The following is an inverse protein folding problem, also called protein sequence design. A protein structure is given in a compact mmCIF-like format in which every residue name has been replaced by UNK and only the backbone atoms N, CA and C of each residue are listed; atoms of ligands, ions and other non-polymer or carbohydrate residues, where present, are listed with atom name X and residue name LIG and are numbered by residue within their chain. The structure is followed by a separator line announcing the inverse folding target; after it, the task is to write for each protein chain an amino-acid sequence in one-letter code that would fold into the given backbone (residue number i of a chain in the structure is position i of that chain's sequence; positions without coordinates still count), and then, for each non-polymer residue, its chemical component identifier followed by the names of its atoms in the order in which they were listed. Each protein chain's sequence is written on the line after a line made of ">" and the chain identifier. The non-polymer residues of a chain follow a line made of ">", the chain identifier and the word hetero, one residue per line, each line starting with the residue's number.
data_IF_314585581122
#
_entry.id   IF_314585581122
#
_cell.length_a   1.000
_cell.length_b   1.000
_cell.length_c   1.000
_cell.angle_alpha   90.00
_cell.angle_beta   90.00
_cell.angle_gamma   90.00
#
_symmetry.space_group_name_H-M   'P 1'
#
loop_
_entity.id
_entity.type
_entity.pdbx_description
1 polymer ?
#
# COMPACT_ATOMS: atom_id res chain seq x y z
N UNK A 1 -56.02 25.96 15.44
CA UNK A 1 -53.85 25.32 15.84
C UNK A 1 -53.56 24.53 14.79
N UNK A 2 -52.83 24.54 14.25
CA UNK A 2 -52.22 23.61 13.01
C UNK A 2 -50.47 23.57 13.55
N UNK A 3 -50.50 22.13 14.46
CA UNK A 3 -49.26 22.31 14.70
C UNK A 3 -47.80 21.64 13.82
N UNK A 4 -46.93 22.89 13.67
CA UNK A 4 -45.57 22.20 12.55
C UNK A 4 -44.60 21.22 13.13
N UNK A 5 -44.50 20.00 12.75
CA UNK A 5 -44.00 19.04 13.60
C UNK A 5 -42.49 19.78 12.73
N UNK A 6 -41.11 20.19 13.31
CA UNK A 6 -39.99 20.84 12.62
C UNK A 6 -38.83 18.99 12.84
N UNK A 7 -39.15 18.90 11.33
CA UNK A 7 -38.18 17.20 11.50
C UNK A 7 -36.14 18.16 11.72
N UNK A 8 -36.21 18.13 12.75
CA UNK A 8 -34.30 18.05 12.34
C UNK A 8 -33.83 17.50 11.91
N UNK A 9 -33.69 17.36 10.26
CA UNK A 9 -32.13 16.43 10.20
C UNK A 9 -31.08 16.88 10.78
N UNK A 10 -30.59 15.63 11.89
CA UNK A 10 -29.31 15.60 12.05
C UNK A 10 -28.34 15.20 10.82
N UNK A 11 -27.77 16.17 10.25
CA UNK A 11 -26.58 16.64 9.51
C UNK A 11 -25.16 15.30 10.43
N UNK A 12 -25.12 14.50 10.40
CA UNK A 12 -23.84 14.25 11.42
C UNK A 12 -22.82 14.61 10.42
N UNK A 13 -22.11 15.92 11.08
CA UNK A 13 -20.43 16.30 10.83
C UNK A 13 -19.50 14.98 10.67
N UNK A 14 -19.55 14.10 9.98
CA UNK A 14 -18.26 13.44 10.32
C UNK A 14 -17.16 13.83 11.08
N UNK A 15 -16.61 14.11 11.71
CA UNK A 15 -15.99 14.25 12.47
C UNK A 15 -14.22 13.77 11.49
N UNK A 16 -12.99 15.03 11.35
CA UNK A 16 -12.18 15.21 10.32
C UNK A 16 -11.23 13.83 11.10
N UNK A 17 -10.99 13.30 10.62
CA UNK A 17 -10.22 11.90 11.19
C UNK A 17 -9.05 12.33 11.73
N UNK A 18 -8.79 11.86 12.92
CA UNK A 18 -7.66 12.03 13.45
C UNK A 18 -6.51 12.33 12.77
N UNK A 19 -5.59 13.41 13.00
CA UNK A 19 -4.36 13.09 12.36
C UNK A 19 -3.50 11.91 13.28
N UNK A 20 -2.59 11.60 11.56
CA UNK A 20 -2.23 10.25 11.73
C UNK A 20 -1.29 10.24 13.24
N UNK A 21 -1.54 9.32 14.01
CA UNK A 21 -0.34 8.85 15.12
C UNK A 21 1.03 7.68 14.61
N UNK A 22 1.23 7.56 13.52
CA UNK A 22 1.97 6.84 12.44
C UNK A 22 2.96 7.84 12.72
N UNK A 23 4.65 6.48 12.84
CA UNK A 23 5.45 7.25 13.61
C UNK A 23 6.77 6.57 12.75
N UNK A 24 7.26 7.24 11.67
CA UNK A 24 8.64 7.16 11.08
C UNK A 24 9.49 6.27 11.46
N UNK A 25 10.22 5.22 10.91
CA UNK A 25 11.31 4.54 11.59
C UNK A 25 12.77 5.10 10.64
N UNK A 26 12.26 4.82 8.93
CA UNK A 26 13.20 4.84 8.19
C UNK A 26 12.82 4.79 7.02
N UNK A 27 13.42 4.82 6.07
CA UNK A 27 13.28 4.78 4.29
C UNK A 27 13.62 3.22 3.78
N UNK A 28 13.27 2.85 2.82
CA UNK A 28 13.66 1.52 2.06
C UNK A 28 13.43 1.75 0.64
N UNK A 29 13.93 1.14 -0.27
CA UNK A 29 13.89 1.04 -1.60
C UNK A 29 13.30 -0.76 -1.84
N UNK A 30 12.32 -0.72 -2.33
CA UNK A 30 12.13 -1.96 -2.69
C UNK A 30 12.73 -2.17 -4.38
N UNK A 31 13.18 -3.05 -4.84
CA UNK A 31 13.61 -3.28 -6.20
C UNK A 31 13.04 -4.53 -6.67
N UNK A 32 12.24 -4.69 -8.18
CA UNK A 32 12.03 -5.45 -8.71
C UNK A 32 12.66 -5.67 -9.54
N UNK A 33 13.61 -6.79 -9.23
CA UNK A 33 14.81 -7.46 -10.06
C UNK A 33 15.04 -8.98 -9.47
N UNK A 34 15.14 -9.70 -10.54
CA UNK A 34 14.56 -11.04 -10.73
C UNK A 34 16.06 -11.46 -10.08
N UNK A 35 17.24 -11.34 -10.09
CA UNK A 35 18.79 -11.46 -9.76
C UNK A 35 19.02 -10.96 -8.49
N UNK A 36 18.36 -9.42 -8.06
CA UNK A 36 18.67 -8.80 -6.89
C UNK A 36 17.99 -9.57 -5.39
N UNK A 37 18.47 -10.40 -4.71
CA UNK A 37 18.33 -10.80 -3.74
C UNK A 37 19.15 -10.28 -2.52
N UNK A 38 18.95 -9.05 -2.50
CA UNK A 38 19.67 -7.96 -0.98
C UNK A 38 18.72 -7.61 0.17
N UNK A 39 19.29 -8.30 1.19
CA UNK A 39 18.12 -8.00 2.04
C UNK A 39 18.54 -6.10 2.40
N UNK A 40 17.26 -5.84 3.19
CA UNK A 40 17.81 -4.44 3.46
C UNK A 40 17.48 -3.53 4.63
N UNK A 41 18.09 -3.49 5.57
CA UNK A 41 17.59 -2.38 6.80
C UNK A 41 16.91 -1.26 6.28
N UNK A 42 16.42 -0.58 7.22
CA UNK A 42 15.41 0.63 7.28
C UNK A 42 16.82 1.67 7.88
N UNK A 43 17.14 2.66 7.62
CA UNK A 43 18.23 3.95 8.39
C UNK A 43 18.23 4.23 9.38
N UNK A 44 17.61 3.54 10.20
CA UNK A 44 17.44 3.36 11.50
C UNK A 44 18.15 1.88 12.56
N UNK A 45 18.24 0.86 11.07
CA UNK A 45 18.57 -0.64 11.48
C UNK A 45 17.46 -0.77 12.64
N UNK A 46 15.97 -0.29 12.90
CA UNK A 46 15.17 -0.73 13.67
C UNK A 46 14.47 -2.29 13.04
N UNK A 47 14.87 -2.65 11.61
CA UNK A 47 14.15 -3.34 11.08
C UNK A 47 14.81 -3.88 9.65
N UNK A 48 14.90 -5.16 9.51
CA UNK A 48 15.55 -5.75 8.41
C UNK A 48 14.77 -6.44 7.69
N UNK A 49 14.63 -6.03 6.15
CA UNK A 49 13.73 -6.46 5.26
C UNK A 49 14.46 -7.81 4.26
N UNK A 50 13.94 -9.42 4.31
CA UNK A 50 14.73 -10.04 3.43
C UNK A 50 13.85 -10.42 2.44
N UNK A 51 13.85 -10.23 1.00
CA UNK A 51 13.11 -10.68 0.20
C UNK A 51 13.09 -12.44 0.15
N UNK A 52 11.68 -12.68 -0.21
CA UNK A 52 11.40 -14.12 0.30
C UNK A 52 11.34 -14.68 -1.25
N UNK A 53 9.78 -14.68 -2.16
CA UNK A 53 9.32 -15.24 -2.99
C UNK A 53 8.96 -13.67 -3.95
N UNK A 54 8.53 -14.25 -4.98
CA UNK A 54 8.65 -13.36 -6.17
C UNK A 54 7.37 -14.03 -7.32
N UNK A 55 6.34 -13.68 -7.43
CA UNK A 55 5.22 -14.05 -8.02
C UNK A 55 4.57 -12.97 -9.01
N UNK A 56 4.60 -13.56 -10.89
CA UNK A 56 4.06 -12.86 -11.92
C UNK A 56 2.81 -13.73 -12.51
N UNK A 57 1.85 -12.91 -12.67
CA UNK A 57 0.91 -13.48 -13.02
C UNK A 57 0.27 -12.29 -14.35
N UNK A 58 0.20 -13.32 -15.42
CA UNK A 58 -0.27 -12.49 -16.57
C UNK A 58 -1.65 -12.64 -16.57
N UNK A 59 -2.41 -11.71 -17.01
CA UNK A 59 -3.74 -11.72 -17.06
C UNK A 59 -3.98 -11.44 -18.96
N UNK A 60 -3.63 -12.41 -19.65
CA UNK A 60 -3.68 -12.75 -20.43
C UNK A 60 -4.99 -12.07 -21.91
N UNK A 61 -6.32 -11.51 -20.80
CA UNK A 61 -7.53 -11.57 -21.56
C UNK A 61 -7.89 -10.13 -21.11
N UNK A 62 -6.88 -9.33 -19.79
CA UNK A 62 -7.50 -8.21 -19.28
C UNK A 62 -5.93 -7.51 -19.85
N UNK A 63 -5.22 -7.64 -20.21
CA UNK A 63 -3.84 -7.17 -20.96
C UNK A 63 -2.77 -6.59 -19.87
N UNK A 64 -3.03 -7.29 -18.56
CA UNK A 64 -2.54 -6.71 -17.28
C UNK A 64 -1.20 -8.22 -16.81
N UNK A 65 -0.13 -7.25 -16.40
CA UNK A 65 0.56 -7.83 -15.52
C UNK A 65 0.94 -7.40 -14.00
N UNK A 66 0.58 -8.75 -12.95
CA UNK A 66 0.48 -8.38 -11.42
C UNK A 66 1.84 -9.14 -11.25
N UNK A 67 2.23 -8.34 -10.14
CA UNK A 67 3.66 -8.67 -9.40
C UNK A 67 3.78 -8.09 -8.18
N UNK A 68 4.40 -9.86 -7.68
CA UNK A 68 4.22 -10.04 -5.82
C UNK A 68 5.03 -10.28 -5.54
N UNK A 69 5.99 -9.13 -4.27
CA UNK A 69 7.23 -9.55 -4.08
C UNK A 69 6.70 -9.72 -2.06
N UNK A 70 6.97 -10.94 -2.07
CA UNK A 70 6.80 -11.06 -0.58
C UNK A 70 8.17 -11.05 0.45
N UNK A 71 8.53 -10.12 1.16
CA UNK A 71 9.71 -9.82 1.99
C UNK A 71 9.45 -10.26 3.50
N UNK A 72 10.76 -11.30 4.15
CA UNK A 72 10.40 -11.76 5.57
C UNK A 72 10.58 -9.94 6.36
N UNK A 73 9.97 -9.57 7.47
CA UNK A 73 10.33 -8.32 7.98
C UNK A 73 10.62 -9.16 9.57
N UNK A 74 12.03 -8.34 10.07
CA UNK A 74 12.74 -8.96 11.47
C UNK A 74 12.24 -7.48 12.27
N UNK A 75 12.20 -7.53 13.24
CA UNK A 75 11.72 -6.71 13.99
C UNK A 75 13.46 -6.94 15.09
N UNK A 76 14.43 -5.37 14.84
CA UNK A 76 15.70 -5.90 15.18
C UNK A 76 15.92 -5.37 16.33
N UNK A 77 14.72 -3.97 17.02
CA UNK A 77 15.04 -3.17 18.35
C UNK A 77 14.50 -3.99 19.13
N UNK A 78 14.59 -3.09 20.15
CA UNK A 78 14.71 -3.89 21.83
C UNK A 78 12.72 -3.77 22.09
N UNK A 79 11.56 -3.15 21.62
CA UNK A 79 10.37 -3.14 21.74
C UNK A 79 9.93 -3.97 20.62
N UNK A 80 8.79 -3.99 20.96
CA UNK A 80 6.94 -4.34 20.12
C UNK A 80 6.75 -3.50 18.62
N UNK A 81 6.68 -3.54 17.40
CA UNK A 81 6.38 -2.74 16.59
C UNK A 81 5.52 -3.13 16.17
N UNK A 82 4.24 -2.20 16.07
CA UNK A 82 3.11 -2.14 16.14
C UNK A 82 2.18 -1.95 14.55
N UNK A 83 1.82 -2.51 13.72
CA UNK A 83 1.10 -2.46 12.49
C UNK A 83 2.46 -1.75 11.46
N UNK A 84 3.67 -2.50 11.33
CA UNK A 84 4.47 -2.15 10.69
C UNK A 84 3.94 -1.71 9.19
N UNK A 85 4.59 -1.02 8.84
CA UNK A 85 3.83 -0.63 7.41
C UNK A 85 5.01 -0.20 6.34
N UNK A 86 4.99 -0.25 5.33
CA UNK A 86 5.52 0.25 4.13
C UNK A 86 4.72 1.86 3.92
N UNK A 87 4.90 2.69 3.86
CA UNK A 87 3.79 3.89 3.54
C UNK A 87 4.82 4.65 1.93
N UNK A 88 4.35 4.37 1.18
CA UNK A 88 4.67 5.05 -0.31
C UNK A 88 5.12 6.64 -0.12
N UNK A 89 5.97 6.95 -0.68
CA UNK A 89 6.63 8.09 -0.92
C UNK A 89 7.07 8.56 -2.21
N UNK A 90 7.03 9.25 -2.91
CA UNK A 90 8.09 10.35 -3.68
C UNK A 90 8.87 10.62 -3.60
N UNK A 91 10.12 10.72 -3.52
CA UNK A 91 11.39 10.36 -3.57
C UNK A 91 11.11 11.73 -4.83
N UNK A 92 12.43 13.05 -4.48
CA UNK A 92 12.65 14.01 -5.86
C UNK A 92 13.21 13.08 -7.07
N UNK A 93 13.63 11.93 -7.02
CA UNK A 93 14.49 11.13 -8.31
C UNK A 93 13.41 10.44 -8.46
N UNK A 94 11.94 10.21 -8.06
CA UNK A 94 10.85 9.29 -8.68
C UNK A 94 10.32 10.06 -10.06
N UNK A 95 10.01 9.14 -10.53
CA UNK A 95 9.34 9.54 -11.68
C UNK A 95 7.88 9.77 -11.52
N UNK A 96 7.35 11.06 -12.21
CA UNK A 96 5.93 11.20 -12.49
C UNK A 96 5.16 11.37 -10.66
N UNK A 97 5.84 12.04 -10.21
CA UNK A 97 5.33 12.27 -8.57
C UNK A 97 5.15 10.69 -7.76
N UNK A 98 5.57 9.40 -8.32
CA UNK A 98 5.13 8.06 -7.72
C UNK A 98 6.25 7.81 -7.14
N UNK A 99 5.84 6.87 -6.54
CA UNK A 99 7.13 6.02 -5.71
C UNK A 99 7.69 5.26 -6.40
N UNK A 100 7.22 5.22 -7.45
CA UNK A 100 8.85 4.60 -9.03
C UNK A 100 9.45 5.23 -8.92
N UNK A 101 10.97 5.23 -8.44
CA UNK A 101 12.31 5.10 -9.26
C UNK A 101 12.30 5.12 -10.28
N UNK A 102 14.11 4.75 -10.74
CA UNK A 102 14.08 4.43 -11.92
C UNK A 102 13.52 3.39 -12.44
N UNK A 103 13.08 3.09 -13.78
CA UNK A 103 12.74 2.30 -14.53
C UNK A 103 13.52 1.78 -15.79
N UNK A 104 13.56 0.33 -15.89
CA UNK A 104 14.31 0.04 -17.38
C UNK A 104 13.52 -1.33 -17.68
N UNK A 105 13.58 -1.16 -19.44
CA UNK A 105 13.38 -2.57 -20.11
C UNK A 105 14.06 -3.48 -19.45
N UNK A 106 13.46 -4.53 -19.54
CA UNK A 106 14.07 -6.05 -19.24
C UNK A 106 15.59 -6.22 -20.39
N UNK A 107 16.66 -6.67 -19.42
CA UNK A 107 17.78 -6.98 -19.88
C UNK A 107 17.90 -7.38 -21.58
N UNK A 108 18.97 -6.95 -22.16
CA UNK A 108 18.95 -7.85 -23.52
C UNK A 108 20.74 -7.68 -23.72
N UNK A 109 20.92 -8.62 -25.12
CA UNK A 109 22.59 -8.39 -25.14
C UNK A 109 23.05 -6.91 -25.29
N UNK A 110 22.24 -6.03 -26.16
CA UNK A 110 22.79 -4.69 -26.31
C UNK A 110 22.59 -3.66 -24.93
N UNK A 111 21.82 -4.30 -24.08
CA UNK A 111 21.72 -3.33 -22.61
C UNK A 111 21.57 -4.36 -21.63
N UNK A 112 22.50 -4.79 -20.83
CA UNK A 112 22.82 -5.78 -20.37
C UNK A 112 21.94 -5.53 -18.73
N UNK A 113 21.82 -3.88 -18.56
CA UNK A 113 21.05 -3.45 -17.55
C UNK A 113 19.82 -3.15 -17.81
N UNK A 114 19.14 -3.48 -18.88
CA UNK A 114 17.52 -2.98 -19.65
C UNK A 114 18.05 -1.08 -19.88
N UNK A 115 17.26 -0.75 -20.81
CA UNK A 115 17.43 0.77 -21.39
C UNK A 115 16.29 1.45 -20.10
N UNK A 116 17.31 2.03 -19.82
CA UNK A 116 16.56 3.49 -19.03
C UNK A 116 15.43 3.93 -19.32
N UNK A 117 13.74 3.85 -18.88
CA UNK A 117 12.95 4.22 -19.31
C UNK A 117 12.47 5.84 -18.16
N UNK A 118 12.19 7.04 -18.87
CA UNK A 118 12.36 8.24 -17.80
C UNK A 118 11.13 8.45 -18.50
N UNK A 119 9.77 8.32 -18.97
CA UNK A 119 9.06 8.63 -19.14
C UNK A 119 8.09 8.23 -17.89
N UNK A 120 7.79 9.54 -17.74
CA UNK A 120 6.68 9.57 -16.47
C UNK A 120 5.36 9.04 -16.13
N UNK A 121 4.64 8.43 -17.79
CA UNK A 121 3.48 7.91 -18.04
C UNK A 121 3.71 6.35 -17.59
N UNK A 122 5.03 5.90 -17.66
CA UNK A 122 5.03 4.50 -17.59
C UNK A 122 5.01 4.07 -16.05
N UNK A 123 5.73 4.76 -15.15
CA UNK A 123 5.70 5.00 -13.68
C UNK A 123 4.61 5.05 -13.21
N UNK A 124 3.45 5.83 -14.00
CA UNK A 124 2.15 6.44 -13.26
C UNK A 124 1.43 5.46 -13.90
N UNK A 125 1.76 4.19 -14.77
CA UNK A 125 1.30 3.08 -15.57
C UNK A 125 1.34 1.96 -14.05
N UNK A 126 2.24 1.67 -13.15
CA UNK A 126 2.08 0.84 -12.21
C UNK A 126 1.59 1.26 -10.89
N UNK A 127 0.16 0.10 -10.55
CA UNK A 127 -0.91 0.63 -9.58
C UNK A 127 -0.69 -0.14 -8.38
N UNK A 128 -0.31 0.09 -7.12
CA UNK A 128 -0.34 -0.82 -5.79
C UNK A 128 -1.46 -1.38 -6.35
N UNK A 129 -1.84 -2.81 -5.40
CA UNK A 129 -3.05 -3.82 -5.54
C UNK A 129 -2.77 -4.16 -4.05
N UNK A 130 -3.74 -5.31 -3.89
CA UNK A 130 -3.61 -6.44 -3.02
C UNK A 130 -2.79 -7.08 -3.83
N UNK A 131 -1.86 -8.49 -3.18
CA UNK A 131 -1.52 -9.68 -3.95
C UNK A 131 -2.56 -10.09 -4.37
N UNK A 132 -2.36 -10.64 -5.60
CA UNK A 132 -3.11 -11.54 -6.92
C UNK A 132 -2.78 -12.92 -7.00
N UNK A 133 -4.16 -14.09 -6.99
CA UNK A 133 -3.55 -15.02 -7.29
C UNK A 133 -4.47 -15.60 -8.72
N UNK A 134 -3.86 -16.45 -9.40
CA UNK A 134 -4.86 -17.07 -10.62
C UNK A 134 -5.93 -17.82 -9.66
N UNK A 135 -7.55 -17.39 -10.04
CA UNK A 135 -8.74 -17.49 -9.72
C UNK A 135 -9.02 -18.34 -10.95
N UNK A 136 -10.11 -18.99 -10.54
CA UNK A 136 -11.06 -19.99 -11.77
C UNK A 136 -11.21 -19.38 -12.77
N UNK A 137 -12.13 -17.59 -12.73
CA UNK A 137 -12.64 -16.89 -13.53
C UNK A 137 -11.31 -15.84 -14.46
N UNK A 138 -10.20 -16.21 -13.95
CA UNK A 138 -9.04 -14.97 -13.88
C UNK A 138 -8.22 -14.66 -12.61
N UNK A 139 -7.64 -13.43 -13.09
CA UNK A 139 -6.72 -12.96 -11.45
C UNK A 139 -7.71 -12.90 -10.70
N UNK A 140 -7.25 -12.84 -9.54
CA UNK A 140 -8.16 -12.47 -8.19
C UNK A 140 -7.45 -11.81 -6.56
N UNK A 141 -8.01 -10.92 -5.98
CA UNK A 141 -7.25 -10.81 -4.58
C UNK A 141 -6.85 -11.97 -3.69
N UNK A 142 -5.41 -12.24 -3.77
CA UNK A 142 -5.21 -14.03 -2.48
C UNK A 142 -5.42 -12.72 -1.09
N UNK A 143 -6.49 -13.62 -0.38
CA UNK A 143 -6.45 -13.25 1.11
C UNK A 143 -5.26 -13.49 1.54
N UNK A 144 -4.02 -13.96 1.24
CA UNK A 144 -3.03 -14.20 2.25
C UNK A 144 -1.86 -13.46 1.69
N UNK A 145 -2.01 -12.55 1.16
CA UNK A 145 -1.76 -11.41 0.52
C UNK A 145 -1.92 -10.09 0.78
N UNK A 146 -2.92 -10.16 1.02
CA UNK A 146 -3.65 -8.71 1.62
C UNK A 146 -3.20 -7.80 2.40
N UNK A 147 -2.24 -7.45 2.30
CA UNK A 147 -1.54 -5.94 2.92
C UNK A 147 -1.61 -4.71 2.27
N UNK A 148 -2.39 -4.71 1.16
CA UNK A 148 -2.77 -3.46 0.79
C UNK A 148 -2.89 -2.31 1.67
N UNK A 149 -2.70 -0.94 2.16
CA UNK A 149 -3.93 0.24 3.08
C UNK A 149 -3.52 1.17 2.02
N UNK A 150 -4.79 1.37 2.25
CA UNK A 150 -5.23 2.96 2.14
C UNK A 150 -5.40 4.25 2.88
N UNK A 151 -4.98 5.35 2.62
CA UNK A 151 -4.74 6.48 4.06
C UNK A 151 -5.47 7.65 3.19
N UNK A 152 -5.68 8.02 4.58
CA UNK A 152 -6.33 9.75 3.73
C UNK A 152 -5.37 10.87 3.73
N UNK A 153 -5.54 11.81 3.15
CA UNK A 153 -4.62 12.32 2.94
C UNK A 153 -4.23 13.46 3.99
N UNK A 154 -4.97 13.96 4.76
CA UNK A 154 -4.53 14.15 5.82
C UNK A 154 -4.08 13.30 6.63
N UNK A 155 -3.87 11.72 6.90
CA UNK A 155 -3.06 10.93 8.10
C UNK A 155 -1.45 11.27 6.94
N UNK A 156 -1.54 11.06 5.91
CA UNK A 156 0.11 11.10 4.46
C UNK A 156 0.66 12.33 4.79
N UNK A 157 -0.47 13.46 5.00
CA UNK A 157 0.00 14.83 5.09
C UNK A 157 0.72 15.54 6.83
N UNK A 158 0.22 14.41 7.35
CA UNK A 158 0.91 14.57 8.88
C UNK A 158 2.19 13.67 9.22
N UNK A 159 2.27 12.51 8.15
CA UNK A 159 3.54 11.69 8.37
C UNK A 159 4.70 11.95 7.48
N UNK A 160 4.21 12.86 6.46
CA UNK A 160 4.81 13.74 5.51
C UNK A 160 5.75 14.71 6.57
N UNK A 161 5.08 15.79 7.19
CA UNK A 161 5.76 16.89 8.27
C UNK A 161 6.24 16.19 9.44
N UNK A 162 6.09 14.71 9.63
CA UNK A 162 6.72 14.07 10.69
C UNK A 162 8.10 13.78 10.21
N UNK A 163 8.24 13.08 9.29
CA UNK A 163 8.95 12.76 8.61
C UNK A 163 10.24 13.29 8.10
N UNK A 164 9.62 14.61 7.43
CA UNK A 164 10.84 15.70 7.45
C UNK A 164 10.87 16.48 8.43
N UNK A 165 10.49 16.40 9.56
CA UNK A 165 10.69 17.10 10.50
C UNK A 165 12.13 16.10 11.49
N UNK A 166 12.27 15.09 11.48
CA UNK A 166 13.21 13.82 11.72
C UNK A 166 14.21 13.50 10.59
N UNK A 167 14.06 14.80 9.54
CA UNK A 167 15.32 14.65 8.43
C UNK A 167 15.40 13.14 7.63
N UNK A 168 14.28 12.58 7.63
CA UNK A 168 14.13 10.83 7.10
C UNK A 168 13.79 11.46 5.19
N UNK A 169 12.97 12.39 5.15
CA UNK A 169 12.11 12.71 3.89
C UNK A 169 12.80 14.42 3.53
N UNK A 170 13.29 14.82 2.07
CA UNK A 170 13.40 15.98 1.77
C UNK A 170 12.01 16.57 2.31
N UNK A 171 12.19 17.84 2.06
CA UNK A 171 11.18 18.87 2.08
C UNK A 171 10.60 19.14 0.39
N UNK A 172 10.72 18.69 -0.23
CA UNK A 172 10.42 18.29 -1.71
C UNK A 172 9.76 16.68 -1.78
N UNK A 173 10.07 15.81 -1.07
CA UNK A 173 9.24 14.82 -1.31
C UNK A 173 8.15 14.70 -0.36
N UNK A 174 6.93 13.96 -0.99
CA UNK A 174 5.79 13.49 -0.60
C UNK A 174 5.39 12.42 -0.15
N UNK A 175 4.47 12.44 1.00
CA UNK A 175 3.97 10.86 1.38
C UNK A 175 3.11 11.04 0.82
N UNK A 176 2.38 9.11 -0.21
CA UNK A 176 1.39 9.08 -1.34
C UNK A 176 0.41 8.36 0.04
N UNK A 177 -0.78 8.02 -0.57
CA UNK A 177 -2.05 7.82 0.27
C UNK A 177 -1.99 6.04 0.01
N UNK A 178 -0.58 5.73 0.43
CA UNK A 178 -1.09 4.11 -0.21
C UNK A 178 -0.17 3.42 0.65
N UNK A 179 0.04 1.78 1.08
CA UNK A 179 1.37 1.40 1.73
C UNK A 179 0.88 0.10 2.02
N UNK A 180 1.63 -0.99 2.52
CA UNK A 180 1.84 -2.39 2.31
C UNK A 180 2.23 -2.66 4.05
N UNK A 181 1.14 -3.38 5.31
CA UNK A 181 1.19 -3.53 6.45
C UNK A 181 2.06 -5.34 6.14
N UNK A 182 2.83 -5.39 7.48
CA UNK A 182 2.78 -6.41 8.01
C UNK A 182 1.74 -7.53 8.06
N UNK A 183 1.76 -8.79 7.74
CA UNK A 183 0.77 -9.76 8.38
C UNK A 183 0.30 -9.73 9.79
N UNK A 184 1.54 -9.75 10.36
CA UNK A 184 1.13 -10.00 11.78
C UNK A 184 1.11 -8.20 12.52
N UNK A 185 0.18 -7.90 13.39
CA UNK A 185 -0.02 -6.38 13.82
C UNK A 185 0.67 -6.29 15.09
N UNK A 186 1.46 -7.00 15.25
CA UNK A 186 2.34 -6.79 16.69
C UNK A 186 3.78 -7.82 16.14
N UNK A 187 4.68 -7.58 15.88
CA UNK A 187 6.25 -7.80 15.51
C UNK A 187 6.77 -7.37 16.96
N UNK A 188 7.25 -8.75 18.26
CA UNK A 188 7.78 -8.44 19.28
C UNK A 188 9.25 -8.91 18.47
N UNK A 189 9.86 -8.17 19.62
CA UNK A 189 11.35 -7.97 19.49
C UNK A 189 12.01 -9.54 18.90
N UNK A 190 13.11 -9.39 17.72
CA UNK A 190 13.64 -10.94 17.07
C UNK A 190 12.16 -12.06 16.32
N UNK A 191 11.18 -11.46 16.48
CA UNK A 191 9.81 -12.10 15.60
C UNK A 191 10.04 -11.31 14.52
N UNK A 192 9.44 -12.52 13.43
CA UNK A 192 8.99 -11.97 12.02
C UNK A 192 7.88 -11.77 11.56
N UNK A 193 7.79 -11.22 10.65
CA UNK A 193 6.87 -11.37 10.17
C UNK A 193 6.86 -11.50 8.25
N UNK A 194 5.48 -11.17 7.66
CA UNK A 194 5.75 -11.14 6.25
C UNK A 194 5.03 -9.65 5.65
N UNK A 195 5.85 -9.37 4.63
CA UNK A 195 5.25 -7.81 3.63
C UNK A 195 5.25 -8.27 2.53
N UNK A 196 3.73 -8.42 1.67
CA UNK A 196 3.63 -8.03 0.60
C UNK A 196 3.43 -7.09 -0.40
N UNK A 197 4.08 -6.44 -1.11
CA UNK A 197 3.97 -5.38 -1.98
C UNK A 197 3.51 -5.95 -3.21
N UNK A 198 3.07 -5.65 -3.98
CA UNK A 198 2.06 -6.00 -4.78
C UNK A 198 1.55 -4.78 -5.73
N UNK A 199 2.07 -4.95 -7.08
CA UNK A 199 1.56 -4.01 -8.16
C UNK A 199 0.39 -4.32 -9.19
N UNK A 200 0.16 -3.55 -10.26
CA UNK A 200 -0.34 -4.37 -11.15
C UNK A 200 0.08 -2.92 -12.40
N UNK A 201 0.72 -3.34 -13.81
CA UNK A 201 0.90 -2.56 -14.73
C UNK A 201 0.49 -3.57 -16.33
N UNK A 202 -0.10 -2.53 -17.18
CA UNK A 202 0.07 -2.81 -18.25
C UNK A 202 1.19 -3.89 -19.01
N UNK A 203 0.28 -5.02 -19.95
CA UNK A 203 1.80 -5.96 -20.50
C UNK A 203 2.23 -4.88 -21.87
N UNK A 204 3.49 -4.99 -22.00
CA UNK A 204 3.59 -4.08 -22.55
C UNK A 204 4.84 -5.04 -23.59
N UNK A 205 4.86 -6.78 -23.76
CA UNK A 205 4.96 -7.60 -24.40
C UNK A 205 4.00 -8.90 -24.32
N UNK A 206 2.89 -8.48 -25.77
CA UNK A 206 1.97 -9.74 -25.91
C UNK A 206 2.40 -11.14 -26.06
N UNK A 207 3.48 -11.24 -26.24
CA UNK A 207 4.15 -12.59 -26.56
C UNK A 207 5.02 -12.88 -25.68
N UNK A 208 6.21 -12.08 -24.92
CA UNK A 208 7.71 -12.36 -24.17
C UNK A 208 7.04 -12.14 -22.42
N UNK A 209 7.33 -12.58 -21.76
CA UNK A 209 7.07 -12.12 -20.36
C UNK A 209 7.75 -11.70 -19.79
N UNK A 210 8.91 -10.62 -20.35
CA UNK A 210 9.92 -9.64 -20.05
C UNK A 210 8.76 -8.09 -18.96
N UNK A 211 9.43 -8.43 -17.70
CA UNK A 211 8.52 -7.13 -16.88
C UNK A 211 9.51 -6.27 -17.17
N UNK A 212 8.94 -4.78 -16.43
CA UNK A 212 10.26 -3.72 -15.98
C UNK A 212 11.04 -3.84 -14.76
N UNK A 213 12.12 -3.61 -15.01
CA UNK A 213 12.93 -3.84 -13.43
C UNK A 213 12.57 -2.21 -13.31
N UNK A 214 12.18 -2.31 -11.91
CA UNK A 214 12.01 -0.54 -11.19
C UNK A 214 12.07 -0.64 -10.06
N UNK A 215 12.63 0.81 -8.73
CA UNK A 215 12.31 0.52 -8.12
C UNK A 215 11.31 1.31 -7.30
N UNK A 216 10.81 0.69 -6.07
CA UNK A 216 9.82 1.82 -5.31
C UNK A 216 10.38 1.91 -3.67
N UNK A 217 9.99 3.42 -3.16
CA UNK A 217 10.72 3.83 -2.28
C UNK A 217 9.11 3.99 -1.31
N UNK A 218 9.76 3.59 -0.34
CA UNK A 218 9.03 3.24 1.30
C UNK A 218 9.66 4.11 1.77
N UNK A 219 8.46 4.70 3.09
CA UNK A 219 9.27 5.29 4.79
C UNK A 219 8.51 3.99 5.00
N UNK A 220 9.13 3.61 6.07
CA UNK A 220 8.74 2.25 7.37
C UNK A 220 8.17 3.29 8.34
N UNK A 221 7.30 2.71 8.92
CA UNK A 221 6.10 3.33 9.75
C UNK A 221 5.43 2.43 10.71
N UNK A 222 5.47 2.84 12.16
CA UNK A 222 4.57 1.67 12.69
C UNK A 222 3.37 2.72 13.03
N UNK A 223 2.04 2.33 13.79
CA UNK A 223 0.72 2.43 13.48
C UNK A 223 -0.02 2.07 14.59
N UNK A 224 -0.27 3.00 15.60
CA UNK A 224 -1.36 2.11 16.53
C UNK A 224 -2.71 1.90 16.06
N UNK A 225 -3.63 2.42 15.00
CA UNK A 225 -4.27 1.91 14.89
C UNK A 225 -4.19 0.54 13.32
N UNK A 226 -5.00 0.10 14.01
CA UNK A 226 -4.95 -1.31 13.24
C UNK A 226 -6.18 -1.36 11.51
N UNK A 227 -6.20 -1.38 10.78
CA UNK A 227 -6.20 -1.29 9.32
C UNK A 227 -6.84 -2.20 8.32
N UNK A 228 -7.53 -2.04 7.45
CA UNK A 228 -8.52 -3.13 6.86
C UNK A 228 -8.65 -2.45 5.43
N UNK A 229 -8.05 -2.43 4.41
CA UNK A 229 -8.54 -2.00 2.94
C UNK A 229 -9.12 -2.65 1.88
N UNK A 230 -10.04 -2.27 1.43
CA UNK A 230 -10.92 -3.01 0.67
C UNK A 230 -9.74 -3.26 -0.85
N UNK A 231 -9.64 -4.24 -1.59
CA UNK A 231 -8.88 -4.57 -2.76
C UNK A 231 -10.08 -4.04 -3.72
N UNK A 232 -8.77 -3.64 -4.85
CA UNK A 232 -10.05 -3.87 -6.02
C UNK A 232 -10.47 -5.66 -6.83
N UNK A 233 -11.85 -5.47 -6.45
CA UNK A 233 -12.80 -6.55 -7.04
C UNK A 233 -12.73 -7.25 -5.79
N UNK A 234 -12.61 -6.83 -4.58
CA UNK A 234 -13.25 -7.56 -3.29
C UNK A 234 -14.46 -6.64 -3.05
N UNK A 235 -15.37 -7.33 -2.34
CA UNK A 235 -16.61 -7.09 -2.02
C UNK A 235 -16.16 -6.23 -0.75
N UNK A 236 -17.13 -5.50 -0.46
CA UNK A 236 -17.18 -4.59 0.61
C UNK A 236 -17.43 -5.69 2.42
N UNK A 237 -17.99 -6.81 1.70
CA UNK A 237 -18.52 -7.62 2.55
C UNK A 237 -17.18 -8.71 3.12
N UNK A 238 -16.29 -9.25 1.93
CA UNK A 238 -15.21 -9.78 2.01
C UNK A 238 -14.12 -8.99 3.01
N UNK A 239 -14.19 -7.39 2.65
CA UNK A 239 -12.90 -6.36 3.16
C UNK A 239 -13.59 -6.67 5.24
N UNK A 240 -15.19 -6.43 4.88
CA UNK A 240 -15.46 -6.48 6.37
C UNK A 240 -15.32 -7.63 7.13
N UNK A 241 -15.51 -8.82 6.61
CA UNK A 241 -15.15 -10.08 7.73
C UNK A 241 -13.62 -10.11 7.82
N UNK A 242 -12.66 -9.46 6.86
CA UNK A 242 -11.45 -9.43 7.28
C UNK A 242 -10.91 -8.62 8.80
N UNK A 243 -11.76 -7.51 8.28
CA UNK A 243 -11.86 -6.41 9.46
C UNK A 243 -12.32 -7.30 10.96
N UNK A 244 -13.62 -7.54 10.65
CA UNK A 244 -13.84 -8.30 11.71
C UNK A 244 -12.86 -9.75 12.45
N UNK A 245 -12.51 -10.65 11.69
CA UNK A 245 -11.18 -11.24 12.17
C UNK A 245 -10.23 -11.06 12.80
N UNK A 246 -10.26 -9.94 13.03
CA UNK A 246 -8.94 -8.62 13.30
C UNK A 246 -9.37 -7.87 15.03
N UNK A 247 -10.65 -7.80 15.47
CA UNK A 247 -11.15 -7.32 16.36
C UNK A 247 -11.16 -8.58 17.85
N UNK A 248 -10.67 -9.35 18.11
CA UNK A 248 -10.34 -10.14 18.79
C UNK A 248 -9.73 -9.45 20.20
N UNK A 249 -9.94 -8.64 21.04
CA UNK A 249 -9.19 -8.05 22.44
C UNK A 249 -9.32 -6.77 22.51
N UNK A 250 -10.62 -5.75 22.28
CA UNK A 250 -10.52 -4.23 22.33
C UNK A 250 -10.14 -3.54 21.73
N UNK A 251 -9.55 -3.77 20.27
CA UNK A 251 -8.55 -2.56 19.72
C UNK A 251 -9.61 -2.01 18.13
N UNK A 252 -9.73 -1.17 18.29
CA UNK A 252 -10.67 -0.46 17.58
C UNK A 252 -9.77 -0.79 15.95
N UNK A 253 -10.38 -1.40 15.46
CA UNK A 253 -10.02 -1.81 13.73
C UNK A 253 -10.78 -0.87 13.24
N UNK A 254 -10.07 0.04 11.90
CA UNK A 254 -10.71 0.72 10.64
C UNK A 254 -10.77 0.30 9.75
N UNK A 255 -11.86 -0.18 9.25
CA UNK A 255 -12.34 -0.45 7.77
C UNK A 255 -11.88 0.97 6.73
N UNK A 256 -11.25 0.29 5.91
CA UNK A 256 -11.00 1.54 4.36
C UNK A 256 -11.60 0.96 3.16
N UNK A 257 -12.63 1.47 3.07
CA UNK A 257 -13.87 1.23 1.75
C UNK A 257 -13.28 2.00 0.91
N UNK A 258 -13.15 1.59 -0.51
CA UNK A 258 -13.55 2.29 -1.48
C UNK A 258 -14.85 2.33 -2.43
N UNK A 259 -15.39 1.48 -1.95
CA UNK A 259 -16.85 1.60 -2.40
C UNK A 259 -17.93 2.48 -1.41
N UNK A 260 -19.09 2.71 -1.77
CA UNK A 260 -20.19 3.56 -1.25
C UNK A 260 -21.50 2.19 -0.43
N UNK A 261 -21.10 1.16 -0.43
CA UNK A 261 -21.77 -0.01 0.06
C UNK A 261 -22.17 0.25 1.39
N UNK A 262 -23.53 -0.12 1.57
CA UNK A 262 -23.67 -0.04 3.42
C UNK A 262 -22.65 -1.13 4.27
N UNK A 263 -22.10 -0.47 5.34
CA UNK A 263 -21.91 -1.59 6.32
C UNK A 263 -22.73 -1.65 7.88
N UNK A 264 -23.07 -2.53 8.05
CA UNK A 264 -23.90 -2.71 9.48
C UNK A 264 -22.95 -2.22 10.70
N UNK A 265 -23.32 -1.34 11.46
CA UNK A 265 -22.67 -0.74 12.40
C UNK A 265 -22.14 -1.97 13.65
N UNK A 266 -20.80 -1.87 13.78
CA UNK A 266 -20.15 -3.33 14.85
C UNK A 266 -19.24 -2.33 15.52
N UNK A 267 -19.68 -3.06 16.75
CA UNK A 267 -18.31 -2.37 17.82
C UNK A 267 -17.00 -2.69 17.86
N UNK A 268 -16.47 -1.61 18.19
CA UNK A 268 -14.94 -1.70 17.51
C UNK A 268 -14.10 -1.60 16.25
N UNK A 269 -15.66 -1.65 15.37
CA UNK A 269 -15.00 -1.01 14.00
C UNK A 269 -15.82 0.54 13.69
N UNK A 270 -14.38 1.16 13.03
CA UNK A 270 -14.47 2.36 12.62
C UNK A 270 -14.54 2.41 10.97
N UNK A 271 -15.45 2.87 10.41
CA UNK A 271 -15.54 2.56 8.69
C UNK A 271 -15.18 4.16 8.10
N UNK A 272 -14.08 4.25 7.41
CA UNK A 272 -13.92 5.51 6.75
C UNK A 272 -13.58 4.90 5.22
N UNK A 273 -14.04 5.87 4.52
CA UNK A 273 -14.30 6.14 2.91
C UNK A 273 -13.52 6.47 1.72
N UNK A 274 -12.92 6.08 1.46
CA UNK A 274 -11.32 6.99 0.30
C UNK A 274 -11.78 6.79 -0.79
N UNK A 275 -12.75 7.99 -1.43
CA UNK A 275 -12.97 8.48 -2.79
C UNK A 275 -12.21 8.15 -3.85
N UNK A 276 -10.39 8.45 -3.34
CA UNK A 276 -9.35 8.92 -3.86
C UNK A 276 -8.43 8.85 -3.26
N UNK A 277 -7.35 7.96 -3.97
CA UNK A 277 -6.01 7.60 -3.76
C UNK A 277 -4.72 8.48 -4.30
N UNK A 278 -4.19 9.24 -3.57
CA UNK A 278 -3.11 9.95 -4.71
C UNK A 278 -1.68 8.52 -4.56
N UNK A 279 -1.73 8.00 -6.00
CA UNK A 279 -0.62 7.37 -6.54
C UNK A 279 0.15 7.45 -7.37
N UNK A 280 0.14 8.69 -7.20
CA UNK A 280 1.04 10.33 -7.73
C UNK A 280 0.59 11.65 -8.09
N UNK A 281 1.03 12.24 -8.65
CA UNK A 281 0.45 13.88 -8.33
C UNK A 281 -0.65 13.95 -9.06
N UNK A 282 -1.09 13.20 -9.93
CA UNK A 282 -2.70 13.27 -10.34
C UNK A 282 -3.31 12.09 -9.54
N UNK A 283 -4.83 12.50 -9.35
CA UNK A 283 -5.81 11.55 -8.56
C UNK A 283 -5.80 10.69 -9.54
N UNK A 284 -4.68 9.50 -9.18
CA UNK A 284 -5.28 7.98 -10.04
C UNK A 284 -6.72 7.80 -9.07
N UNK A 285 -7.62 7.42 -9.59
CA UNK A 285 -9.08 6.82 -9.32
C UNK A 285 -8.63 5.39 -8.78
N UNK A 286 -8.64 4.89 -8.47
CA UNK A 286 -8.75 3.51 -8.11
C UNK A 286 -9.89 2.61 -8.62
N UNK A 287 -11.36 3.34 -8.75
CA UNK A 287 -12.14 3.22 -9.40
C UNK A 287 -12.92 3.35 -10.76
N UNK A 288 -12.03 3.19 -11.77
CA UNK A 288 -12.61 2.60 -12.92
C UNK A 288 -12.02 1.52 -13.11
N UNK A 289 -13.65 0.29 -12.92
CA UNK A 289 -13.02 -1.14 -13.96
C UNK A 289 -12.05 -0.73 -14.99
#
# INVERSE_FOLDING_TARGET
>A
MRVFFLLVLLVGCSAAPPVSDSRPLGTVSVAWDVGAKASFADSSATVALTPLTYTDLDDLQGGNRYLTVTFRVENQSTGSLENLTLRAYAATANLGGTAVGTVRAFPSPSHPDGTAITDPLVAQSIRPIQGTQLGPAGPEPDPQASNFEGFSQAESTGLERGAQAQGLLAGSEQVLDYGFAASDRTINPGATSLINVAVKLPRTFSTSPTPYRFKLSFLLTTSPTLRVSQALGETTSQALARAEALLSGRQMVQLVLLSSDPVPPQSGLSVVRLTNLRIGIAPTYLLQP
#
